data_IF_392141350546
#
_entry.id   IF_392141350546
#
_cell.length_a   1.000
_cell.length_b   1.000
_cell.length_c   1.000
_cell.angle_alpha   90.00
_cell.angle_beta   90.00
_cell.angle_gamma   90.00
#
_symmetry.space_group_name_H-M   'P 1'
#
loop_
_entity.id
_entity.type
_entity.pdbx_description
1 polymer ?
#
# COMPACT_ATOMS: atom_id res chain seq x y z
N UNK A 1 -3.45 9.75 -16.52
CA UNK A 1 -3.93 9.54 -15.74
C UNK A 1 -4.93 9.85 -15.12
N UNK A 2 -5.04 11.26 -15.44
CA UNK A 2 -5.77 12.63 -14.97
C UNK A 2 -7.27 12.33 -15.73
N UNK A 3 -7.20 11.71 -16.22
CA UNK A 3 -8.09 11.43 -17.30
C UNK A 3 -9.24 10.43 -17.17
N UNK A 4 -8.87 9.04 -15.71
CA UNK A 4 -9.35 7.96 -15.34
C UNK A 4 -10.33 8.24 -13.93
N UNK A 5 -9.81 9.37 -13.34
CA UNK A 5 -10.52 9.74 -12.01
C UNK A 5 -11.81 9.80 -12.22
N UNK A 6 -12.75 9.10 -11.59
CA UNK A 6 -13.88 9.33 -11.65
C UNK A 6 -14.80 9.16 -12.84
N UNK A 7 -13.74 8.15 -14.01
CA UNK A 7 -14.81 7.81 -14.92
C UNK A 7 -14.62 6.50 -15.35
N UNK A 8 -15.53 5.61 -14.53
CA UNK A 8 -15.80 4.22 -14.60
C UNK A 8 -15.90 3.79 -15.95
N UNK A 9 -16.15 4.33 -16.73
CA UNK A 9 -17.12 3.86 -17.84
C UNK A 9 -15.97 2.79 -18.75
N UNK A 10 -15.14 2.99 -18.78
CA UNK A 10 -13.73 1.98 -19.62
C UNK A 10 -14.22 0.67 -18.47
N UNK A 11 -15.18 0.52 -17.67
CA UNK A 11 -14.86 -0.93 -16.99
C UNK A 11 -16.22 -1.44 -17.74
N UNK A 12 -17.17 -0.81 -17.59
CA UNK A 12 -18.28 -1.33 -18.58
C UNK A 12 -18.00 -1.67 -19.78
N UNK A 13 -16.88 -1.52 -20.05
CA UNK A 13 -16.60 -1.93 -21.72
C UNK A 13 -16.55 -3.37 -21.57
N UNK A 14 -16.82 -4.69 -22.89
CA UNK A 14 -16.30 -5.59 -22.82
C UNK A 14 -14.93 -6.05 -22.75
N UNK A 15 -14.66 -6.65 -21.55
CA UNK A 15 -13.59 -7.51 -20.88
C UNK A 15 -13.27 -5.94 -20.53
N UNK A 16 -13.28 -5.11 -19.72
CA UNK A 16 -12.88 -4.11 -19.22
C UNK A 16 -11.87 -4.46 -17.98
N UNK A 17 -12.84 -5.07 -16.83
CA UNK A 17 -12.04 -5.12 -15.67
C UNK A 17 -11.38 -5.96 -16.19
N UNK A 18 -11.63 -7.46 -16.38
CA UNK A 18 -10.14 -8.34 -16.48
C UNK A 18 -8.97 -7.43 -17.52
N UNK A 19 -9.22 -6.82 -18.51
CA UNK A 19 -8.14 -6.32 -19.23
C UNK A 19 -7.35 -4.68 -18.07
N UNK A 20 -7.95 -4.42 -17.07
CA UNK A 20 -7.42 -3.79 -15.57
C UNK A 20 -6.75 -4.67 -15.14
N UNK A 21 -7.47 -5.90 -14.67
CA UNK A 21 -6.91 -6.79 -14.03
C UNK A 21 -5.25 -7.18 -14.62
N UNK A 22 -5.21 -7.72 -15.64
CA UNK A 22 -4.39 -8.07 -16.26
C UNK A 22 -2.97 -6.98 -16.34
N UNK A 23 -3.53 -5.17 -16.25
CA UNK A 23 -2.84 -4.28 -16.35
C UNK A 23 -2.07 -4.26 -15.09
N UNK A 24 -2.85 -4.27 -13.97
CA UNK A 24 -2.25 -4.23 -12.31
C UNK A 24 -1.74 -5.25 -11.95
N UNK A 25 -1.44 -6.27 -12.70
CA UNK A 25 -0.65 -7.45 -12.28
C UNK A 25 0.60 -7.56 -13.23
N UNK A 26 0.76 -6.84 -14.12
CA UNK A 26 1.98 -6.82 -14.99
C UNK A 26 2.37 -5.82 -15.41
N UNK A 27 2.18 -4.67 -14.81
CA UNK A 27 2.54 -3.26 -14.98
C UNK A 27 3.79 -3.18 -13.68
N UNK A 28 4.61 -2.43 -13.20
CA UNK A 28 5.62 -2.49 -12.19
C UNK A 28 4.57 -1.13 -11.91
N UNK A 29 4.59 -1.11 -10.52
CA UNK A 29 4.26 0.28 -10.16
C UNK A 29 5.19 1.33 -9.79
N UNK A 30 4.92 2.31 -9.97
CA UNK A 30 5.74 3.81 -10.04
C UNK A 30 6.91 3.76 -8.33
N UNK A 31 7.99 3.44 -8.92
CA UNK A 31 8.86 3.43 -7.16
C UNK A 31 8.64 4.82 -6.11
N UNK A 32 8.32 3.98 -4.90
CA UNK A 32 7.55 4.60 -4.01
C UNK A 32 9.00 5.99 -3.24
N UNK A 33 9.24 6.82 -3.70
CA UNK A 33 10.21 7.93 -3.28
C UNK A 33 9.96 9.17 -3.09
N UNK A 34 10.11 10.62 -3.32
CA UNK A 34 9.46 12.00 -3.10
C UNK A 34 9.24 12.45 -4.45
N UNK A 35 9.44 11.76 -5.74
CA UNK A 35 8.69 11.76 -7.14
C UNK A 35 7.79 11.53 -7.40
N UNK A 36 6.82 12.63 -7.54
CA UNK A 36 5.87 11.84 -7.72
C UNK A 36 5.44 12.94 -9.31
N UNK A 37 4.55 11.45 -9.83
CA UNK A 37 3.73 11.71 -11.62
C UNK A 37 3.24 13.38 -11.48
N UNK A 38 3.63 13.97 -12.31
CA UNK A 38 2.96 15.32 -12.91
C UNK A 38 1.40 15.16 -12.68
N UNK A 39 0.66 14.01 -13.30
CA UNK A 39 -0.77 13.76 -13.03
C UNK A 39 -1.21 13.78 -11.68
N UNK A 40 -0.46 13.16 -10.44
CA UNK A 40 -0.92 13.98 -9.11
C UNK A 40 -0.66 15.35 -8.72
N UNK A 41 0.96 15.61 -9.09
CA UNK A 41 1.24 17.20 -8.54
C UNK A 41 0.42 18.63 -9.61
N UNK A 42 -0.07 18.17 -10.90
CA UNK A 42 -0.72 19.24 -11.54
C UNK A 42 -1.96 19.39 -12.17
N UNK A 43 -1.88 17.65 -12.23
CA UNK A 43 -3.22 17.35 -12.69
C UNK A 43 -4.27 16.42 -12.11
N UNK A 44 -4.36 16.74 -10.76
CA UNK A 44 -5.23 15.94 -10.01
C UNK A 44 -6.44 16.55 -10.08
N UNK A 45 -7.23 15.60 -10.79
CA UNK A 45 -9.00 16.00 -10.96
C UNK A 45 -9.21 16.53 -12.27
N UNK A 46 -7.78 16.93 -12.82
CA UNK A 46 -7.89 17.66 -14.05
C UNK A 46 -9.06 17.08 -15.09
N UNK A 47 -9.24 15.74 -15.36
CA UNK A 47 -10.05 15.16 -16.75
C UNK A 47 -9.24 15.59 -18.28
N UNK A 48 -10.12 16.75 -18.61
CA UNK A 48 -9.43 17.03 -20.06
C UNK A 48 -9.17 18.18 -20.03
N UNK A 49 -9.20 19.24 -18.57
CA UNK A 49 -8.76 20.63 -18.71
C UNK A 49 -7.28 20.11 -18.39
N UNK A 50 -6.34 21.53 -18.79
CA UNK A 50 -5.30 21.67 -18.99
C UNK A 50 -4.60 21.94 -17.69
N UNK A 51 -5.29 22.14 -16.29
CA UNK A 51 -4.93 22.52 -15.43
C UNK A 51 -5.44 21.64 -14.03
N UNK A 52 -4.77 20.93 -13.08
CA UNK A 52 -5.85 20.32 -12.34
C UNK A 52 -5.43 20.63 -10.77
N UNK A 53 -5.80 19.71 -9.48
CA UNK A 53 -4.69 19.95 -7.92
C UNK A 53 -3.73 19.20 -8.18
N UNK A 54 -2.76 19.78 -6.80
CA UNK A 54 -1.71 19.03 -6.41
C UNK A 54 -2.03 18.31 -5.04
N UNK A 55 -1.95 17.04 -5.50
CA UNK A 55 -2.13 15.99 -4.28
C UNK A 55 -0.89 15.87 -3.11
N UNK A 56 -0.03 16.42 -3.43
CA UNK A 56 1.53 16.26 -2.95
C UNK A 56 1.03 18.12 -1.43
N UNK A 57 0.41 18.90 -2.49
CA UNK A 57 0.69 20.35 -1.66
C UNK A 57 -0.84 19.92 -1.02
N UNK A 58 -1.49 19.22 -1.55
CA UNK A 58 -2.98 19.31 -0.50
C UNK A 58 -2.59 17.90 0.00
N UNK A 59 -1.84 16.91 0.19
CA UNK A 59 -1.49 15.95 1.54
C UNK A 59 -0.61 17.26 2.97
N UNK A 60 0.31 18.03 2.31
CA UNK A 60 1.07 19.13 3.53
C UNK A 60 -0.23 19.80 3.96
N UNK A 61 -0.91 20.63 3.22
CA UNK A 61 -2.01 21.18 3.99
C UNK A 61 -2.80 20.52 4.44
N UNK A 62 -3.24 19.70 4.64
CA UNK A 62 -3.92 18.58 5.48
C UNK A 62 -3.54 18.27 6.63
N UNK A 63 -2.09 17.86 6.55
CA UNK A 63 -0.91 18.30 7.38
C UNK A 63 -1.73 19.23 8.70
N UNK A 64 -1.27 19.64 8.36
CA UNK A 64 -1.27 21.09 8.77
C UNK A 64 -2.81 21.50 9.06
N UNK A 65 -3.99 21.59 8.53
CA UNK A 65 -5.43 21.29 8.59
C UNK A 65 -5.53 20.59 10.08
N UNK A 66 -5.18 19.21 9.95
CA UNK A 66 -4.93 17.96 11.13
C UNK A 66 -4.24 18.31 12.20
N UNK A 67 -3.12 19.72 12.35
CA UNK A 67 -2.50 19.37 13.78
C UNK A 67 -1.31 18.84 13.60
N UNK A 68 -1.17 18.30 12.58
CA UNK A 68 -0.34 17.16 12.71
C UNK A 68 1.35 17.71 13.60
N UNK A 69 1.28 16.60 14.50
CA UNK A 69 3.18 17.18 14.98
C UNK A 69 4.85 17.43 13.88
N UNK A 70 5.51 18.05 13.63
CA UNK A 70 6.52 17.79 12.89
C UNK A 70 7.34 16.48 12.64
N UNK A 71 7.39 16.39 11.70
CA UNK A 71 8.56 15.15 11.04
C UNK A 71 9.44 14.94 12.42
N UNK A 72 10.25 16.18 13.07
CA UNK A 72 11.13 15.49 13.69
C UNK A 72 10.06 15.19 15.12
N UNK A 73 9.30 15.58 15.32
CA UNK A 73 8.63 14.87 16.86
C UNK A 73 8.41 14.03 16.57
N UNK A 74 8.28 13.45 15.20
CA UNK A 74 7.73 11.78 14.75
C UNK A 74 8.99 10.92 14.86
N UNK A 75 9.94 11.51 14.22
CA UNK A 75 11.37 11.12 14.61
C UNK A 75 12.15 10.51 16.36
N UNK A 76 11.27 11.28 16.90
CA UNK A 76 11.77 11.09 18.06
C UNK A 76 10.97 9.95 19.04
N UNK A 77 9.62 9.57 18.46
CA UNK A 77 8.31 9.22 19.18
C UNK A 77 8.71 7.94 18.26
N UNK A 78 9.49 7.94 17.42
CA UNK A 78 9.82 6.74 16.65
C UNK A 78 11.04 6.22 16.83
N UNK A 79 11.68 6.24 17.80
CA UNK A 79 13.25 6.20 18.76
C UNK A 79 14.38 6.32 17.92
N UNK A 80 14.15 7.99 16.69
CA UNK A 80 15.27 8.46 16.37
C UNK A 80 15.72 9.58 17.01
N UNK A 81 16.94 9.82 17.35
CA UNK A 81 17.44 11.38 17.97
C UNK A 81 16.70 12.34 17.57
N UNK A 82 16.35 13.27 18.10
CA UNK A 82 15.89 14.40 17.15
C UNK A 82 16.54 15.29 16.67
N UNK A 83 16.62 15.62 15.12
CA UNK A 83 17.05 16.44 14.98
C UNK A 83 17.74 17.93 15.03
N UNK A 84 18.60 18.77 15.62
CA UNK A 84 18.99 20.12 16.12
C UNK A 84 19.39 20.87 15.30
N UNK A 85 19.80 20.08 13.99
CA UNK A 85 20.35 21.05 12.38
C UNK A 85 19.76 19.80 11.31
N UNK A 86 19.82 20.55 10.30
CA UNK A 86 19.39 19.66 9.01
C UNK A 86 19.97 18.76 8.95
N UNK A 87 21.45 18.93 9.48
CA UNK A 87 22.78 18.05 9.04
C UNK A 87 22.62 16.66 9.65
N UNK A 88 21.76 16.68 10.59
CA UNK A 88 21.60 15.56 11.56
C UNK A 88 20.22 14.18 10.76
N UNK A 89 19.75 15.29 9.76
CA UNK A 89 18.91 14.29 9.02
C UNK A 89 19.60 13.21 7.97
N UNK A 90 20.84 13.65 7.61
CA UNK A 90 21.95 12.38 7.13
C UNK A 90 22.03 10.92 7.39
N UNK A 91 21.69 10.88 8.09
CA UNK A 91 21.77 9.27 8.72
C UNK A 91 20.43 8.64 8.35
N UNK A 92 19.27 9.17 7.59
CA UNK A 92 17.95 8.82 6.89
C UNK A 92 17.76 9.22 5.78
N UNK A 93 18.41 10.22 4.91
CA UNK A 93 18.31 10.62 4.17
C UNK A 93 19.84 11.70 2.98
N UNK A 94 19.49 11.34 1.84
CA UNK A 94 20.59 11.99 1.22
C UNK A 94 21.19 13.22 1.06
N UNK A 95 22.30 13.78 1.03
CA UNK A 95 22.91 15.01 1.11
C UNK A 95 21.82 15.98 0.30
N UNK A 96 21.62 15.64 -0.97
CA UNK A 96 20.63 16.49 -1.79
C UNK A 96 18.91 16.60 -1.47
N UNK A 97 18.74 15.60 -0.43
CA UNK A 97 17.54 15.97 -0.07
C UNK A 97 17.30 16.62 1.29
N UNK A 98 18.41 16.74 2.11
CA UNK A 98 18.32 17.87 3.02
C UNK A 98 18.92 18.73 2.86
N UNK A 99 19.49 19.46 1.71
CA UNK A 99 19.52 20.57 1.33
C UNK A 99 18.67 21.21 0.79
N UNK A 100 17.81 20.44 -0.04
CA UNK A 100 16.36 21.02 -0.76
C UNK A 100 15.73 20.96 0.75
N UNK A 101 15.34 20.41 1.43
CA UNK A 101 14.61 20.55 2.90
C UNK A 101 14.85 21.99 3.16
N UNK A 102 16.27 21.92 3.51
CA UNK A 102 16.80 23.20 4.59
C UNK A 102 16.68 24.54 3.94
N UNK A 103 16.35 24.21 2.21
CA UNK A 103 16.15 25.78 1.67
C UNK A 103 14.71 26.14 1.35
N UNK A 104 13.96 25.08 1.98
CA UNK A 104 12.44 25.43 2.00
C UNK A 104 12.15 25.69 3.42
N UNK A 105 12.70 24.85 4.56
CA UNK A 105 12.28 25.02 6.09
C UNK A 105 13.05 26.38 6.40
N UNK A 106 12.59 27.22 7.61
CA UNK A 106 13.69 28.12 8.25
C UNK A 106 13.93 26.95 9.25
N UNK A 107 13.49 26.08 10.10
CA UNK A 107 13.98 25.32 11.19
C UNK A 107 13.88 23.90 10.63
N UNK A 108 14.36 23.09 10.78
CA UNK A 108 14.18 21.36 11.21
C UNK A 108 13.22 20.82 11.76
N UNK A 109 12.41 21.85 12.97
CA UNK A 109 11.23 21.20 13.50
C UNK A 109 10.06 21.69 12.86
N UNK A 110 10.51 22.63 11.69
CA UNK A 110 8.89 22.99 10.97
C UNK A 110 8.78 22.05 9.81
N UNK A 111 9.80 21.12 9.25
CA UNK A 111 9.40 20.24 8.03
C UNK A 111 8.34 19.39 8.36
N UNK A 112 7.27 18.97 7.57
CA UNK A 112 5.44 18.53 7.56
C UNK A 112 6.04 17.07 7.56
N UNK A 113 5.46 16.19 8.35
CA UNK A 113 5.63 14.97 8.61
C UNK A 113 5.52 13.94 7.41
N UNK A 114 4.69 14.67 6.17
CA UNK A 114 4.32 13.61 5.27
C UNK A 114 5.60 13.57 4.18
N UNK A 115 6.04 14.90 3.90
CA UNK A 115 6.99 15.31 3.06
C UNK A 115 8.72 14.69 3.83
N UNK A 116 8.82 15.03 5.31
CA UNK A 116 9.99 14.63 5.81
C UNK A 116 9.85 12.88 5.84
N UNK A 117 9.10 11.90 6.12
CA UNK A 117 8.54 10.56 5.77
C UNK A 117 9.12 10.09 4.57
N UNK A 118 8.74 10.79 3.57
CA UNK A 118 8.70 10.33 2.11
C UNK A 118 10.54 10.26 1.89
N UNK A 119 10.60 11.71 2.25
CA UNK A 119 12.45 11.83 1.80
C UNK A 119 13.39 10.59 2.29
N UNK A 120 12.90 10.08 3.44
CA UNK A 120 13.51 8.73 3.85
C UNK A 120 14.34 8.09 2.94
N UNK A 121 15.40 7.99 2.92
CA UNK A 121 15.61 6.34 2.28
C UNK A 121 15.03 5.11 2.88
N UNK A 122 14.64 4.14 1.72
CA UNK A 122 13.92 2.88 2.70
C UNK A 122 14.88 2.32 3.28
N UNK A 123 14.24 1.88 4.35
CA UNK A 123 15.22 0.23 5.21
C UNK A 123 15.45 -0.56 3.72
N UNK A 124 16.37 -1.75 4.23
CA UNK A 124 16.46 -2.66 3.52
C UNK A 124 15.44 -3.43 3.64
N UNK A 125 14.90 -4.25 2.19
CA UNK A 125 13.32 -4.95 2.13
C UNK A 125 12.16 -4.23 2.35
N UNK A 126 12.39 -3.05 2.41
CA UNK A 126 10.88 -1.98 2.74
C UNK A 126 11.13 -1.17 1.38
N UNK A 127 9.32 -0.79 1.37
CA UNK A 127 9.34 0.75 0.75
C UNK A 127 9.32 1.74 1.17
N UNK A 128 9.83 1.66 2.41
CA UNK A 128 9.24 2.46 3.48
C UNK A 128 10.45 2.87 4.70
N UNK A 129 10.79 4.30 4.70
CA UNK A 129 11.61 4.91 5.35
C UNK A 129 11.63 4.57 6.56
N UNK A 130 12.53 4.68 7.80
CA UNK A 130 12.46 4.33 9.41
C UNK A 130 11.00 5.20 9.74
N UNK A 131 10.74 6.26 9.85
CA UNK A 131 9.48 7.12 10.32
C UNK A 131 8.08 6.67 9.85
N UNK A 132 8.00 6.10 8.91
CA UNK A 132 7.01 5.84 7.98
C UNK A 132 6.94 4.15 8.69
N UNK A 133 7.85 3.47 8.64
CA UNK A 133 8.23 1.65 8.80
C UNK A 133 7.92 1.83 10.47
N UNK A 134 7.68 2.61 11.00
CA UNK A 134 7.43 2.99 12.66
C UNK A 134 5.84 3.23 12.63
N UNK A 135 5.58 4.35 11.87
CA UNK A 135 4.22 4.58 12.24
C UNK A 135 3.45 3.84 11.72
N UNK A 136 3.11 3.19 10.25
CA UNK A 136 2.06 2.21 9.82
C UNK A 136 2.86 1.28 10.53
N UNK A 137 3.84 0.39 10.92
CA UNK A 137 3.84 -1.15 11.70
C UNK A 137 3.40 -0.53 12.96
N UNK A 138 3.37 0.39 13.70
CA UNK A 138 2.54 0.28 15.23
C UNK A 138 1.13 0.25 14.89
N UNK A 139 0.42 0.56 13.65
CA UNK A 139 -0.85 0.92 13.66
C UNK A 139 -1.34 -0.50 13.26
N UNK A 140 -0.06 -1.15 12.20
CA UNK A 140 -0.93 -2.50 11.34
C UNK A 140 -0.75 -3.16 12.50
N UNK A 141 0.01 -3.52 13.78
CA UNK A 141 0.48 -4.13 14.89
C UNK A 141 -1.15 -3.79 16.06
N UNK A 142 -1.48 -2.60 16.06
CA UNK A 142 -2.86 -2.51 16.82
C UNK A 142 -4.04 -2.77 16.19
N UNK A 143 -3.85 -2.59 14.98
CA UNK A 143 -5.25 -3.06 14.16
C UNK A 143 -4.97 -4.73 14.43
N UNK A 144 -4.34 -5.30 14.40
CA UNK A 144 -4.19 -7.02 14.60
C UNK A 144 -4.73 -7.56 15.91
N UNK A 145 -4.00 -6.65 16.92
CA UNK A 145 -4.22 -7.18 18.25
C UNK A 145 -5.20 -6.51 18.86
N UNK A 146 -5.99 -5.50 18.63
CA UNK A 146 -7.12 -4.78 19.42
C UNK A 146 -7.98 -5.49 18.48
N UNK A 147 -8.45 -6.26 17.99
CA UNK A 147 -9.49 -6.81 17.06
C UNK A 147 -9.75 -8.01 17.60
N UNK A 148 -10.98 -8.04 18.19
CA UNK A 148 -11.49 -9.30 18.56
C UNK A 148 -11.76 -10.34 17.55
N UNK A 149 -12.13 -9.75 16.06
CA UNK A 149 -12.29 -10.77 15.30
C UNK A 149 -11.16 -11.04 14.01
N UNK A 150 -9.90 -10.99 14.55
CA UNK A 150 -8.81 -11.06 13.62
C UNK A 150 -8.73 -12.39 13.68
N UNK A 151 -8.89 -13.21 12.21
CA UNK A 151 -8.99 -14.10 12.16
C UNK A 151 -8.05 -15.39 12.19
N UNK A 152 -7.11 -15.36 12.88
CA UNK A 152 -6.03 -16.21 13.45
C UNK A 152 -6.47 -16.51 14.70
N UNK A 153 -6.85 -15.18 15.36
CA UNK A 153 -7.69 -15.67 17.21
C UNK A 153 -8.41 -16.91 17.53
N UNK A 154 -8.17 -17.25 18.17
CA UNK A 154 -8.33 -18.82 18.76
C UNK A 154 -9.21 -18.70 19.77
N UNK A 155 -9.91 -19.53 20.22
CA UNK A 155 -10.43 -19.53 21.68
C UNK A 155 -12.30 -18.90 21.96
N UNK A 156 -12.29 -18.09 20.93
CA UNK A 156 -13.28 -17.15 20.98
C UNK A 156 -14.69 -18.16 19.90
N UNK A 157 -16.31 -17.71 20.91
CA UNK A 157 -17.06 -18.00 19.83
C UNK A 157 -17.06 -18.03 18.79
N UNK A 158 -16.46 -16.52 18.38
CA UNK A 158 -16.10 -15.85 16.64
C UNK A 158 -14.74 -16.80 15.81
N UNK A 159 -14.55 -17.75 16.53
CA UNK A 159 -12.50 -18.02 15.69
C UNK A 159 -12.71 -18.82 15.03
N UNK A 160 -12.46 -18.88 13.77
CA UNK A 160 -12.13 -20.14 12.91
C UNK A 160 -11.75 -21.58 13.77
N UNK A 161 -12.34 -22.62 13.28
CA UNK A 161 -11.58 -23.72 13.80
C UNK A 161 -10.41 -23.81 12.67
N UNK A 162 -9.89 -24.49 12.95
CA UNK A 162 -8.18 -25.30 12.56
C UNK A 162 -8.46 -25.52 10.77
N UNK A 163 -9.48 -26.39 10.85
CA UNK A 163 -9.97 -26.81 9.36
C UNK A 163 -9.91 -25.52 8.52
N UNK A 164 -10.98 -24.30 9.43
CA UNK A 164 -11.18 -23.52 8.29
C UNK A 164 -10.12 -22.63 8.05
N UNK A 165 -9.00 -22.04 9.29
CA UNK A 165 -7.52 -21.44 8.79
C UNK A 165 -6.61 -22.18 8.03
N UNK A 166 -6.70 -23.48 8.04
CA UNK A 166 -5.84 -24.09 7.37
C UNK A 166 -6.34 -23.80 5.69
N UNK A 167 -7.67 -24.12 5.67
CA UNK A 167 -8.16 -23.04 4.31
C UNK A 167 -7.87 -21.89 3.41
N UNK A 168 -8.39 -21.32 4.69
CA UNK A 168 -7.90 -19.50 4.49
C UNK A 168 -6.27 -19.23 4.21
N UNK A 169 -5.16 -20.03 5.04
CA UNK A 169 -4.22 -19.77 4.97
C UNK A 169 -3.40 -19.95 3.27
N UNK A 170 -4.31 -21.03 2.32
CA UNK A 170 -3.89 -21.43 1.14
C UNK A 170 -4.36 -20.24 0.04
N UNK A 171 -5.29 -19.21 0.93
CA UNK A 171 -5.59 -17.94 -0.05
C UNK A 171 -4.31 -17.24 -0.13
N UNK A 172 -4.77 -16.46 -1.79
CA UNK A 172 -3.67 -15.54 -1.96
C UNK A 172 -4.64 -14.56 -3.59
N UNK A 173 -4.21 -13.08 -3.41
CA UNK A 173 -4.51 -12.67 -3.99
C UNK A 173 -4.43 -12.92 -5.69
N UNK A 174 -3.14 -13.71 -6.31
CA UNK A 174 -3.93 -14.60 -7.36
C UNK A 174 -4.97 -15.15 -7.25
N UNK A 175 -5.06 -16.17 -6.35
CA UNK A 175 -6.40 -16.87 -6.70
C UNK A 175 -7.70 -15.87 -6.07
N UNK A 176 -7.73 -15.11 -5.80
CA UNK A 176 -9.07 -14.33 -5.72
C UNK A 176 -8.97 -13.91 -6.85
N UNK A 177 -7.86 -12.83 -7.96
CA UNK A 177 -8.38 -12.79 -9.27
C UNK A 177 -8.78 -14.08 -10.08
N UNK A 178 -8.09 -14.88 -10.13
CA UNK A 178 -8.14 -16.16 -11.04
C UNK A 178 -9.79 -16.46 -10.56
N UNK A 179 -10.61 -16.46 -9.70
CA UNK A 179 -11.92 -17.29 -9.44
C UNK A 179 -12.96 -15.59 -9.38
N UNK A 180 -12.80 -14.76 -9.85
CA UNK A 180 -13.65 -13.72 -10.09
C UNK A 180 -13.40 -12.64 -11.18
N UNK A 181 -12.50 -13.64 -12.48
CA UNK A 181 -12.30 -13.02 -14.08
C UNK A 181 -12.93 -13.61 -14.53
N UNK A 182 -13.40 -13.40 -15.77
CA UNK A 182 -13.55 -13.96 -16.53
C UNK A 182 -12.90 -14.65 -18.02
N UNK A 183 -11.83 -14.10 -18.40
CA UNK A 183 -10.81 -14.40 -19.14
C UNK A 183 -9.29 -14.42 -18.75
N UNK A 184 -8.93 -14.49 -17.19
CA UNK A 184 -8.05 -14.71 -16.82
C UNK A 184 -7.48 -16.58 -16.47
N UNK A 185 -6.45 -16.35 -17.51
CA UNK A 185 -6.12 -18.02 -17.87
C UNK A 185 -5.39 -18.43 -17.09
N UNK A 186 -4.07 -17.32 -17.04
CA UNK A 186 -2.59 -17.73 -15.84
C UNK A 186 -2.56 -16.32 -15.25
N UNK A 187 -2.01 -16.76 -14.09
CA UNK A 187 -1.53 -16.01 -13.23
C UNK A 187 0.05 -15.94 -12.49
N UNK A 188 1.13 -15.06 -11.79
CA UNK A 188 2.11 -15.25 -11.23
C UNK A 188 1.79 -15.43 -9.36
N UNK A 189 1.70 -16.78 -8.68
CA UNK A 189 1.52 -17.16 -7.28
C UNK A 189 1.62 -15.88 -6.32
N UNK A 190 2.29 -14.96 -6.66
CA UNK A 190 2.77 -13.97 -5.72
C UNK A 190 2.35 -12.54 -6.39
N UNK A 191 1.00 -12.06 -6.09
CA UNK A 191 0.26 -11.25 -7.01
C UNK A 191 1.50 -9.52 -7.11
N UNK A 192 1.80 -9.43 -5.58
CA UNK A 192 2.43 -7.86 -5.30
C UNK A 192 3.63 -7.85 -6.24
N UNK A 193 4.23 -9.29 -6.84
CA UNK A 193 6.05 -9.18 -7.10
C UNK A 193 5.64 -10.23 -9.19
N UNK A 194 6.52 -9.05 -9.89
CA UNK A 194 6.34 -9.23 -11.28
C UNK A 194 6.54 -10.48 -11.58
N UNK A 195 6.21 -10.97 -12.56
CA UNK A 195 6.70 -12.61 -13.16
C UNK A 195 8.07 -12.52 -13.87
N UNK A 196 8.93 -13.60 -13.10
CA UNK A 196 10.32 -14.04 -13.03
C UNK A 196 10.54 -15.46 -12.88
N UNK A 197 11.83 -15.63 -12.89
CA UNK A 197 11.87 -17.40 -12.77
C UNK A 197 11.12 -17.59 -11.73
N UNK A 198 11.53 -17.51 -10.41
CA UNK A 198 11.00 -17.73 -9.04
C UNK A 198 9.41 -17.59 -8.73
N UNK A 199 8.56 -16.33 -9.71
CA UNK A 199 7.49 -16.57 -9.35
C UNK A 199 6.54 -16.47 -11.35
N UNK A 200 7.16 -17.49 -11.30
CA UNK A 200 6.18 -17.95 -12.92
C UNK A 200 4.85 -17.41 -13.31
N UNK A 201 4.38 -16.75 -14.06
CA UNK A 201 2.75 -17.38 -14.03
C UNK A 201 2.35 -19.02 -14.21
N UNK A 202 1.46 -19.31 -13.59
CA UNK A 202 0.71 -20.57 -13.51
C UNK A 202 -0.87 -20.83 -14.04
N UNK A 203 -1.24 -21.79 -14.75
CA UNK A 203 -2.45 -21.54 -14.80
C UNK A 203 -3.50 -21.64 -13.11
N UNK A 204 -4.07 -20.81 -13.86
CA UNK A 204 -5.77 -20.49 -12.77
C UNK A 204 -6.79 -21.92 -12.63
N UNK A 205 -6.47 -22.80 -13.09
CA UNK A 205 -7.35 -24.01 -13.57
C UNK A 205 -7.17 -25.40 -13.24
N UNK A 206 -5.52 -25.18 -13.29
CA UNK A 206 -4.95 -26.52 -13.07
C UNK A 206 -3.31 -26.68 -12.17
N UNK A 207 -3.45 -27.37 -11.78
CA UNK A 207 -2.10 -27.69 -11.11
C UNK A 207 -2.35 -26.95 -9.21
N UNK A 208 -0.99 -27.15 -8.98
CA UNK A 208 -1.28 -26.73 -7.12
C UNK A 208 -0.58 -25.53 -6.93
N UNK A 209 -0.16 -24.61 -7.69
CA UNK A 209 0.45 -23.63 -7.33
C UNK A 209 -0.23 -21.95 -6.94
N UNK A 210 -1.28 -21.86 -7.64
CA UNK A 210 -2.72 -21.07 -7.22
C UNK A 210 -3.73 -22.16 -6.25
N UNK A 211 -3.70 -22.56 -5.31
CA UNK A 211 -4.52 -23.64 -4.99
C UNK A 211 -5.95 -22.73 -4.81
N UNK A 212 -7.02 -23.99 -4.78
CA UNK A 212 -8.52 -23.29 -4.33
C UNK A 212 -8.61 -23.69 -2.85
N UNK A 213 -9.53 -22.19 -2.32
CA UNK A 213 -9.86 -22.66 -1.11
C UNK A 213 -11.09 -23.36 -0.94
N UNK A 214 -10.68 -24.63 -0.32
CA UNK A 214 -12.25 -25.83 0.28
C UNK A 214 -12.88 -25.27 1.05
N UNK A 215 -14.13 -24.89 0.83
CA UNK A 215 -15.27 -24.41 2.02
C UNK A 215 -16.16 -25.70 2.88
N UNK A 216 -15.16 -26.81 2.56
CA UNK A 216 -15.85 -27.79 3.13
C UNK A 216 -16.09 -28.08 4.39
N UNK A 217 -15.01 -27.13 5.29
CA UNK A 217 -14.95 -27.07 6.87
C UNK A 217 -16.29 -26.35 7.38
N UNK A 218 -16.68 -25.26 6.20
CA UNK A 218 -18.18 -24.13 6.81
C UNK A 218 -19.61 -25.18 6.31
N UNK A 219 -19.47 -26.58 6.25
CA UNK A 219 -20.34 -27.54 5.44
C UNK A 219 -21.42 -27.45 6.06
N UNK A 220 -21.51 -27.54 7.92
CA UNK A 220 -21.95 -27.43 9.40
C UNK A 220 -22.51 -26.01 9.68
N UNK A 221 -21.50 -24.53 9.77
CA UNK A 221 -21.65 -23.91 9.94
C UNK A 221 -23.37 -23.43 10.25
N UNK A 222 -23.75 -22.80 11.04
CA UNK A 222 -25.33 -22.56 11.18
C UNK A 222 -25.50 -21.48 9.88
N UNK A 223 -26.17 -21.33 9.15
CA UNK A 223 -26.92 -19.88 8.66
C UNK A 223 -27.64 -19.41 9.40
N UNK A 224 -27.51 -18.17 10.34
CA UNK A 224 -28.24 -17.54 10.72
C UNK A 224 -28.90 -16.90 9.86
N UNK A 225 -30.17 -16.96 9.63
CA UNK A 225 -31.42 -16.26 9.28
C UNK A 225 -31.69 -15.00 10.19
#
# INVERSE_FOLDING_TARGET
LSENQFSPFALYQRDGVDSLLRGITIQPSQKFDRFFSDQLTNHLFAGKNPFGMDLVALNLQRGRDHGLPSYNEWRQICEKPKANTFEDLLDVMDVGVMNRLKSLYVDVNDIDLFIGGIAETPVAGSLLGHTFLCIVGDQFARLRLGDRFYYENGGLESSFTEAQLEQIRQTSLARVMCDNSDDLAVMQPLAFVQAHLANMRASCKVGNLIPKVSLLPWRNEPVWA
#
